data_IF_388520112607
#
_entry.id   IF_388520112607
#
_cell.length_a   1.000
_cell.length_b   1.000
_cell.length_c   1.000
_cell.angle_alpha   90.00
_cell.angle_beta   90.00
_cell.angle_gamma   90.00
#
_symmetry.space_group_name_H-M   'P 1'
#
loop_
_entity.id
_entity.type
_entity.pdbx_description
1 polymer ?
#
# COMPACT_ATOMS: atom_id res chain seq x y z
N UNK A 1 21.58 -18.39 -3.90
CA UNK A 1 21.46 -17.83 -2.32
C UNK A 1 22.93 -17.40 -1.74
N UNK A 2 23.49 -16.23 -2.26
CA UNK A 2 24.86 -15.87 -1.97
C UNK A 2 24.98 -15.02 -0.74
N UNK A 3 23.92 -14.44 -0.76
CA UNK A 3 23.75 -13.21 -0.47
C UNK A 3 23.38 -13.31 1.19
N UNK A 4 22.68 -14.32 1.95
CA UNK A 4 22.59 -14.44 3.25
C UNK A 4 23.46 -14.86 4.08
N UNK A 5 25.09 -14.84 3.44
CA UNK A 5 26.26 -15.00 3.66
C UNK A 5 26.98 -13.96 3.90
N UNK A 6 26.69 -12.81 3.22
CA UNK A 6 27.80 -11.75 3.14
C UNK A 6 27.25 -10.50 4.09
N UNK A 7 27.88 -10.38 5.16
CA UNK A 7 27.61 -9.25 5.87
C UNK A 7 27.58 -7.77 4.70
N UNK A 8 26.64 -7.23 5.58
CA UNK A 8 25.88 -6.04 4.87
C UNK A 8 27.19 -4.92 4.47
N UNK A 9 28.31 -4.58 5.42
CA UNK A 9 29.46 -4.37 4.82
C UNK A 9 30.11 -4.40 3.88
N UNK A 10 29.93 -5.80 3.50
CA UNK A 10 31.00 -6.54 2.34
C UNK A 10 30.30 -6.49 0.96
N UNK A 11 28.47 -6.13 1.15
CA UNK A 11 27.94 -6.13 0.11
C UNK A 11 28.36 -4.27 -0.51
N UNK A 12 28.35 -3.99 0.39
CA UNK A 12 28.83 -2.35 0.27
C UNK A 12 29.85 -2.08 -0.60
N UNK A 13 31.09 -2.55 -0.11
CA UNK A 13 32.17 -2.35 -0.78
C UNK A 13 32.49 -3.34 -1.84
N UNK A 14 31.51 -4.37 -2.03
CA UNK A 14 32.00 -5.37 -3.30
C UNK A 14 31.01 -4.42 -4.47
N UNK A 15 29.38 -3.48 -4.05
CA UNK A 15 29.23 -2.39 -4.95
C UNK A 15 30.00 -1.64 -5.15
N UNK A 16 30.85 -1.40 -4.51
CA UNK A 16 31.45 0.02 -4.91
C UNK A 16 31.25 1.08 -4.31
N UNK A 17 30.18 1.09 -3.37
CA UNK A 17 29.58 1.98 -2.73
C UNK A 17 28.97 2.55 -3.92
N UNK A 18 28.41 1.85 -4.50
CA UNK A 18 27.30 2.39 -5.61
C UNK A 18 25.99 2.14 -4.91
N UNK A 19 24.96 3.00 -4.64
CA UNK A 19 23.51 2.76 -4.35
C UNK A 19 22.36 2.33 -5.00
N UNK A 20 22.87 2.66 -6.54
CA UNK A 20 21.86 1.88 -7.83
C UNK A 20 22.41 0.42 -7.40
N UNK A 21 23.53 -0.05 -7.61
CA UNK A 21 23.84 -1.16 -7.75
C UNK A 21 23.78 -2.36 -6.55
N UNK A 22 23.55 -1.54 -5.25
CA UNK A 22 22.96 -1.96 -4.01
C UNK A 22 22.00 -2.04 -4.22
N UNK A 23 20.90 -1.20 -4.72
CA UNK A 23 19.37 -1.16 -4.86
C UNK A 23 19.54 -2.15 -5.95
N UNK A 24 20.02 -2.61 -6.77
CA UNK A 24 19.86 -3.66 -7.96
C UNK A 24 20.16 -4.81 -7.36
N UNK A 25 21.41 -5.40 -6.53
CA UNK A 25 21.21 -6.69 -5.72
C UNK A 25 20.36 -6.80 -5.01
N UNK A 26 19.92 -5.98 -4.50
CA UNK A 26 18.82 -6.23 -3.10
C UNK A 26 17.44 -6.67 -3.89
N UNK A 27 17.11 -5.69 -4.96
CA UNK A 27 15.84 -6.31 -5.85
C UNK A 27 15.79 -7.53 -6.00
N UNK A 28 17.11 -7.94 -6.83
CA UNK A 28 17.20 -8.95 -7.82
C UNK A 28 16.93 -10.38 -6.05
N UNK A 29 17.13 -9.97 -5.31
CA UNK A 29 16.63 -11.03 -4.30
C UNK A 29 15.73 -10.62 -3.24
N UNK A 30 15.10 -9.76 -3.71
CA UNK A 30 14.17 -8.97 -2.74
C UNK A 30 12.87 -9.61 -2.17
N UNK A 31 12.59 -10.98 -2.83
CA UNK A 31 11.38 -12.18 -2.01
C UNK A 31 12.08 -12.25 -0.54
N UNK A 32 13.60 -12.68 -0.71
CA UNK A 32 14.33 -13.39 0.12
C UNK A 32 15.06 -12.42 1.21
N UNK A 33 15.10 -11.45 1.02
CA UNK A 33 15.68 -10.01 1.40
C UNK A 33 14.61 -8.81 2.40
N UNK A 34 13.50 -9.27 2.00
CA UNK A 34 12.56 -8.53 2.91
C UNK A 34 12.52 -8.82 3.61
N UNK A 35 12.50 -10.06 4.12
CA UNK A 35 12.00 -10.68 5.23
C UNK A 35 13.42 -11.11 6.07
N UNK A 36 14.67 -10.57 5.53
CA UNK A 36 15.75 -10.72 5.91
C UNK A 36 15.86 -9.78 7.04
N UNK A 37 16.26 -9.94 8.69
CA UNK A 37 16.87 -8.61 9.88
C UNK A 37 17.92 -7.97 9.34
N UNK A 38 18.82 -8.62 8.37
CA UNK A 38 19.61 -8.13 8.01
C UNK A 38 19.39 -6.69 6.58
N UNK A 39 18.66 -6.80 6.38
CA UNK A 39 18.54 -5.83 5.30
C UNK A 39 17.92 -4.51 6.04
N UNK A 40 17.01 -4.71 7.08
CA UNK A 40 16.46 -3.86 8.06
C UNK A 40 17.92 -3.28 8.65
N UNK A 41 18.76 -4.00 9.34
CA UNK A 41 19.68 -3.30 10.36
C UNK A 41 20.64 -2.80 9.06
N UNK A 42 20.85 -3.54 8.14
CA UNK A 42 21.93 -2.52 7.03
C UNK A 42 21.10 -0.86 6.93
N UNK A 43 20.09 -0.94 6.74
CA UNK A 43 19.93 0.34 6.14
C UNK A 43 19.29 1.41 7.71
N UNK A 44 19.59 0.56 8.90
CA UNK A 44 19.20 1.13 10.06
C UNK A 44 21.19 1.67 10.43
N UNK A 45 22.01 0.77 10.11
CA UNK A 45 23.17 0.52 10.47
C UNK A 45 24.17 1.97 10.38
N UNK A 46 24.78 2.37 10.91
CA UNK A 46 25.99 4.12 10.93
C UNK A 46 26.50 3.85 9.50
N UNK A 47 26.55 3.06 9.00
CA UNK A 47 27.30 3.03 7.32
C UNK A 47 26.35 3.83 6.71
N UNK A 48 25.17 3.75 6.89
CA UNK A 48 23.96 4.54 6.13
C UNK A 48 23.50 5.61 7.05
N UNK A 49 24.43 6.30 7.26
CA UNK A 49 24.09 7.73 7.71
C UNK A 49 23.03 8.51 7.38
N UNK A 50 21.95 9.24 7.84
CA UNK A 50 20.54 10.61 7.61
C UNK A 50 20.84 10.19 5.98
N UNK A 51 21.80 10.61 5.34
CA UNK A 51 22.25 10.81 3.71
C UNK A 51 22.08 10.15 2.99
N UNK A 52 22.17 8.74 3.60
CA UNK A 52 22.37 7.88 2.81
C UNK A 52 21.21 6.84 2.43
N UNK A 53 19.91 6.88 3.97
CA UNK A 53 18.86 6.88 3.94
C UNK A 53 18.25 7.95 2.58
N UNK A 54 18.33 9.06 2.73
CA UNK A 54 18.33 9.86 1.32
C UNK A 54 18.11 9.51 0.24
N UNK A 55 19.54 9.32 -0.21
CA UNK A 55 19.42 8.57 -1.49
C UNK A 55 19.03 7.41 -2.12
N UNK A 56 18.93 6.68 -0.82
CA UNK A 56 17.78 5.31 -1.14
C UNK A 56 16.50 5.78 -1.34
N UNK A 57 15.83 6.60 -0.44
CA UNK A 57 14.58 7.06 -0.92
C UNK A 57 14.50 7.58 -2.20
N UNK A 58 15.15 8.34 -2.60
CA UNK A 58 14.87 8.94 -4.05
C UNK A 58 15.18 7.66 -4.92
N UNK A 59 16.07 7.02 -4.66
CA UNK A 59 15.91 5.83 -5.60
C UNK A 59 14.45 5.19 -6.09
N UNK A 60 14.15 4.79 -4.49
CA UNK A 60 12.65 4.17 -4.80
C UNK A 60 11.85 4.86 -4.90
N UNK A 61 11.61 6.48 -5.23
CA UNK A 61 10.91 7.30 -5.31
C UNK A 61 10.69 7.41 -6.70
N UNK A 62 11.83 7.62 -7.49
CA UNK A 62 12.19 7.18 -9.09
C UNK A 62 11.39 5.85 -9.61
N UNK A 63 11.68 4.37 -8.66
CA UNK A 63 11.28 3.29 -9.23
C UNK A 63 9.87 3.41 -8.96
N UNK A 64 9.15 4.12 -8.46
CA UNK A 64 7.86 4.41 -7.63
C UNK A 64 7.47 5.01 -8.99
N UNK A 65 8.04 6.12 -9.71
CA UNK A 65 7.26 6.65 -10.60
C UNK A 65 7.37 6.22 -11.91
N UNK A 66 8.42 5.00 -11.79
CA UNK A 66 8.34 4.14 -13.25
C UNK A 66 7.26 3.39 -13.53
N UNK A 67 6.77 2.49 -11.90
CA UNK A 67 5.65 1.80 -11.46
C UNK A 67 4.57 2.54 -12.23
N UNK A 68 3.93 3.53 -11.77
CA UNK A 68 3.21 4.51 -12.30
C UNK A 68 2.56 5.04 -13.22
N UNK A 69 4.28 5.31 -14.51
CA UNK A 69 3.85 5.02 -15.78
C UNK A 69 4.01 4.04 -16.47
N UNK A 70 4.00 2.90 -15.90
CA UNK A 70 3.19 1.37 -16.60
C UNK A 70 2.06 1.20 -16.25
N UNK A 71 1.53 1.66 -15.38
CA UNK A 71 0.27 1.11 -14.11
C UNK A 71 -0.90 1.26 -14.90
N UNK A 72 -1.19 0.06 -15.81
CA UNK A 72 -2.38 -0.49 -16.47
C UNK A 72 -3.62 -1.01 -15.93
N UNK A 73 -3.80 -1.49 -14.71
CA UNK A 73 -4.20 -2.23 -13.60
C UNK A 73 -4.91 -2.06 -12.30
N UNK A 74 -5.75 -2.02 -11.84
CA UNK A 74 -6.11 -2.08 -10.39
C UNK A 74 -4.93 -2.59 -9.55
N UNK A 75 -4.57 -3.92 -10.07
CA UNK A 75 -3.37 -4.09 -9.25
C UNK A 75 -1.93 -3.73 -9.21
N UNK A 76 -2.09 -3.14 -10.25
CA UNK A 76 -0.47 -2.17 -9.89
C UNK A 76 -0.86 -1.04 -9.17
N UNK A 77 -2.16 -0.49 -9.26
CA UNK A 77 -2.69 0.77 -8.10
C UNK A 77 -2.26 0.09 -7.24
N UNK A 78 -2.86 -1.07 -6.33
CA UNK A 78 -2.69 -1.65 -5.30
C UNK A 78 -0.84 -2.01 -4.72
N UNK A 79 -0.48 -2.27 -6.00
CA UNK A 79 1.41 -2.51 -4.77
C UNK A 79 1.77 -0.88 -5.24
N UNK A 80 1.46 -0.11 -6.53
CA UNK A 80 1.92 1.39 -6.10
C UNK A 80 1.66 2.21 -4.89
N UNK A 81 0.63 1.83 -4.37
CA UNK A 81 -0.13 2.26 -3.28
C UNK A 81 0.46 1.71 -1.82
N UNK A 82 1.32 0.33 -2.02
CA UNK A 82 1.49 -0.37 -0.92
C UNK A 82 3.08 0.16 -0.47
N UNK A 83 4.10 0.31 -1.99
CA UNK A 83 5.30 0.73 -2.32
C UNK A 83 5.16 2.38 -1.59
N UNK A 84 3.95 2.80 -2.03
CA UNK A 84 4.15 4.35 -1.63
C UNK A 84 4.14 4.65 -0.05
N UNK A 85 3.27 3.65 0.94
CA UNK A 85 3.09 4.00 1.95
C UNK A 85 4.60 2.94 2.35
N UNK A 86 5.66 2.15 2.22
CA UNK A 86 6.83 1.95 2.65
C UNK A 86 7.52 2.92 2.32
N UNK A 87 7.61 3.91 1.73
CA UNK A 87 8.68 4.78 1.46
C UNK A 87 8.06 5.93 2.24
N UNK A 88 6.26 6.10 2.30
CA UNK A 88 6.33 7.14 3.61
C UNK A 88 6.71 6.58 4.91
N UNK A 89 6.56 5.63 5.55
CA UNK A 89 7.29 5.07 6.64
C UNK A 89 8.36 5.15 6.99
N UNK A 90 9.56 4.51 6.09
CA UNK A 90 10.80 4.71 6.34
C UNK A 90 11.48 6.60 6.21
N UNK A 91 10.31 7.34 5.69
CA UNK A 91 10.92 8.91 5.41
C UNK A 91 10.17 9.23 6.71
N UNK A 92 9.58 9.17 7.73
CA UNK A 92 9.10 9.41 8.13
C UNK A 92 9.62 8.72 9.83
N UNK A 93 10.27 7.30 9.67
CA UNK A 93 11.50 7.45 11.08
C UNK A 93 12.44 7.77 10.75
N UNK A 94 13.10 8.50 9.41
CA UNK A 94 14.25 9.15 9.64
C UNK A 94 13.93 10.38 9.27
N UNK A 95 13.01 11.37 9.39
CA UNK A 95 12.35 12.48 9.27
C UNK A 95 13.23 13.33 8.35
N UNK A 96 12.94 12.55 7.27
CA UNK A 96 13.36 12.95 5.74
C UNK A 96 11.92 12.98 4.82
N UNK A 97 11.95 14.81 4.03
CA UNK A 97 10.62 14.67 3.47
C UNK A 97 10.42 13.77 2.25
N UNK A 98 9.68 13.39 1.62
CA UNK A 98 9.59 12.93 0.26
C UNK A 98 8.56 13.60 -0.21
N UNK A 99 8.19 13.82 -1.54
CA UNK A 99 7.40 14.10 -2.34
C UNK A 99 6.86 13.17 -3.47
N UNK A 100 5.74 12.91 -2.97
CA UNK A 100 5.01 11.57 -3.77
C UNK A 100 4.08 11.63 -4.27
N UNK A 101 3.23 13.35 -4.42
CA UNK A 101 1.93 14.45 -4.24
C UNK A 101 1.76 14.21 -6.29
N UNK A 102 3.04 13.69 -7.01
CA UNK A 102 3.10 13.76 -8.08
C UNK A 102 1.99 12.68 -8.86
N UNK A 103 2.41 11.61 -7.80
CA UNK A 103 1.52 10.08 -8.23
C UNK A 103 0.04 10.34 -8.51
N UNK A 104 -0.83 11.54 -7.93
CA UNK A 104 -1.84 11.24 -8.03
C UNK A 104 -2.36 11.60 -8.86
N UNK A 105 -2.00 12.36 -10.03
CA UNK A 105 -2.91 12.68 -11.40
C UNK A 105 -2.76 11.85 -12.55
N UNK A 106 -1.93 10.39 -12.48
CA UNK A 106 -2.09 9.39 -12.71
C UNK A 106 -2.85 8.45 -12.55
N UNK A 107 -3.17 8.42 -11.31
CA UNK A 107 -3.95 7.61 -10.62
C UNK A 107 -5.38 8.38 -10.30
N UNK A 108 -5.63 9.77 -10.91
CA UNK A 108 -6.83 9.98 -11.26
C UNK A 108 -7.70 10.13 -12.09
N UNK A 109 -6.60 9.68 -13.50
CA UNK A 109 -6.71 9.81 -14.65
C UNK A 109 -7.09 8.32 -14.77
N UNK A 110 -6.47 7.01 -14.38
CA UNK A 110 -6.82 5.38 -14.08
C UNK A 110 -8.45 5.76 -13.90
N UNK A 111 -8.55 6.26 -12.69
CA UNK A 111 -10.06 5.86 -11.99
C UNK A 111 -10.88 6.46 -12.54
N UNK A 112 -11.32 7.74 -13.49
CA UNK A 112 -12.12 8.99 -14.12
C UNK A 112 -12.52 7.84 -15.17
N UNK A 113 -11.38 7.00 -15.76
CA UNK A 113 -11.51 5.88 -17.10
C UNK A 113 -12.52 4.73 -16.59
N UNK A 114 -11.34 4.73 -15.55
CA UNK A 114 -11.68 2.90 -15.25
C UNK A 114 -12.91 2.45 -14.57
N UNK A 115 -13.64 3.37 -13.52
CA UNK A 115 -14.01 3.18 -12.55
C UNK A 115 -14.99 2.47 -12.22
N UNK A 116 -16.20 2.66 -13.39
CA UNK A 116 -17.62 2.14 -13.56
C UNK A 116 -17.20 0.59 -13.88
N UNK A 117 -16.27 -0.26 -14.64
CA UNK A 117 -15.66 -1.59 -15.24
C UNK A 117 -14.78 -2.16 -14.22
N UNK A 118 -14.59 -1.00 -13.02
CA UNK A 118 -13.99 -1.63 -11.38
C UNK A 118 -14.95 -2.18 -10.34
N UNK A 119 -16.07 -1.75 -10.95
CA UNK A 119 -17.50 -2.37 -10.20
C UNK A 119 -17.91 -3.57 -10.28
N UNK A 120 -17.80 -4.07 -11.63
CA UNK A 120 -18.15 -5.30 -12.13
C UNK A 120 -16.94 -6.56 -12.14
N UNK A 121 -15.56 -6.05 -11.68
CA UNK A 121 -14.79 -7.08 -11.55
C UNK A 121 -14.54 -7.13 -9.78
N UNK A 122 -14.34 -8.94 -9.92
CA UNK A 122 -13.79 -9.21 -8.58
C UNK A 122 -12.24 -9.50 -9.12
N UNK A 123 -11.77 -9.56 -7.79
CA UNK A 123 -10.04 -10.33 -7.45
C UNK A 123 -10.36 -11.34 -7.77
N UNK A 124 -9.28 -11.98 -7.63
CA UNK A 124 -8.52 -13.39 -7.57
C UNK A 124 -10.00 -14.17 -6.54
N UNK A 125 -9.67 -13.71 -5.87
CA UNK A 125 -10.40 -14.06 -4.03
C UNK A 125 -11.20 -13.14 -3.70
N UNK A 126 -11.05 -11.66 -3.72
CA UNK A 126 -11.60 -10.78 -3.00
C UNK A 126 -11.87 -9.46 -4.25
N UNK A 127 -12.74 -8.63 -3.52
CA UNK A 127 -13.85 -7.65 -4.53
C UNK A 127 -12.36 -6.53 -4.79
N UNK A 128 -12.42 -5.49 -5.87
CA UNK A 128 -11.59 -4.89 -5.87
C UNK A 128 -12.68 -3.54 -5.25
N UNK A 129 -13.74 -3.51 -5.32
CA UNK A 129 -14.18 -1.77 -4.36
C UNK A 129 -14.70 -2.04 -3.31
N UNK A 130 -14.54 -1.13 -1.60
CA UNK A 130 -15.11 -1.60 -0.55
C UNK A 130 -16.56 -2.19 -0.41
N UNK A 131 -17.26 -1.53 -1.30
CA UNK A 131 -18.85 -1.92 -1.50
C UNK A 131 -19.24 -2.90 -1.31
N UNK A 132 -18.36 -3.74 -2.09
CA UNK A 132 -18.42 -5.70 -2.06
C UNK A 132 -17.67 -6.00 -0.67
N UNK A 133 -17.20 -5.61 0.02
CA UNK A 133 -16.47 -6.29 1.17
C UNK A 133 -17.52 -6.87 1.82
N UNK A 134 -18.96 -6.30 2.33
CA UNK A 134 -19.62 -6.95 2.95
C UNK A 134 -20.35 -8.35 2.13
N UNK A 135 -20.53 -8.39 1.21
CA UNK A 135 -21.18 -9.57 0.45
C UNK A 135 -19.81 -10.77 0.53
N UNK A 136 -18.57 -10.01 -0.32
CA UNK A 136 -17.37 -11.10 0.04
C UNK A 136 -17.18 -11.55 2.23
N UNK A 137 -17.20 -10.85 2.80
CA UNK A 137 -17.38 -11.20 4.45
C UNK A 137 -18.28 -12.76 4.77
N UNK A 138 -19.68 -11.99 3.93
CA UNK A 138 -20.76 -12.99 4.23
C UNK A 138 -20.90 -14.17 3.28
N UNK A 139 -19.75 -14.19 2.00
CA UNK A 139 -19.32 -15.83 1.53
C UNK A 139 -18.75 -16.45 2.60
N UNK A 140 -17.89 -15.85 2.63
CA UNK A 140 -16.72 -16.35 3.14
C UNK A 140 -17.16 -16.86 4.85
N UNK A 141 -17.60 -16.31 5.29
CA UNK A 141 -18.05 -16.90 7.22
C UNK A 141 -19.01 -16.61 7.53
N UNK A 142 -19.99 -17.49 8.13
CA UNK A 142 -20.80 -17.55 8.96
C UNK A 142 -21.83 -16.57 9.81
N UNK A 143 -19.96 -16.02 10.63
CA UNK A 143 -20.45 -15.36 11.89
C UNK A 143 -18.78 -14.61 11.49
N UNK A 144 -18.75 -13.35 11.68
CA UNK A 144 -17.72 -12.32 11.44
C UNK A 144 -18.00 -10.83 12.16
N UNK A 145 -17.08 -10.65 12.69
CA UNK A 145 -17.06 -8.90 13.38
C UNK A 145 -16.56 -7.90 12.40
N UNK A 146 -17.06 -6.86 12.25
CA UNK A 146 -16.38 -6.00 11.10
C UNK A 146 -15.90 -4.42 12.43
N UNK A 147 -15.08 -4.46 12.34
CA UNK A 147 -14.22 -3.31 12.75
C UNK A 147 -14.06 -2.43 11.60
N UNK A 148 -14.63 -1.35 12.00
CA UNK A 148 -14.12 0.04 10.05
C UNK A 148 -13.96 1.22 11.09
N UNK A 149 -12.06 0.68 10.67
CA UNK A 149 -11.14 2.04 11.15
C UNK A 149 -11.67 3.38 10.11
N UNK A 150 -12.10 4.23 10.08
CA UNK A 150 -12.48 4.89 9.05
C UNK A 150 -11.20 6.48 9.27
N UNK A 151 -11.20 6.66 8.02
CA UNK A 151 -9.61 7.33 7.23
C UNK A 151 -8.46 7.00 7.12
N UNK A 152 -8.54 5.52 8.09
CA UNK A 152 -6.97 4.73 7.83
C UNK A 152 -6.66 4.54 6.77
N UNK A 153 -5.41 5.39 5.94
CA UNK A 153 -4.45 4.86 5.19
C UNK A 153 -3.52 3.70 5.16
N UNK A 154 -3.20 3.02 3.67
CA UNK A 154 -2.28 2.19 3.74
C UNK A 154 -0.93 2.74 4.97
N UNK A 155 -0.67 3.70 4.95
CA UNK A 155 0.43 4.15 5.93
C UNK A 155 0.03 3.84 7.50
N UNK A 156 -1.26 4.60 7.39
CA UNK A 156 -1.28 3.65 9.20
C UNK A 156 -1.50 2.54 9.27
N UNK A 157 -1.82 1.59 8.42
CA UNK A 157 -2.02 0.00 8.62
C UNK A 157 -0.48 -0.10 8.53
N UNK A 158 0.41 -0.02 7.73
CA UNK A 158 1.95 -0.17 7.69
C UNK A 158 2.29 -0.47 9.39
N UNK A 159 2.11 1.24 10.02
CA UNK A 159 2.05 1.09 11.47
C UNK A 159 1.76 0.85 12.46
N UNK A 160 0.56 0.32 12.26
CA UNK A 160 -0.24 -0.53 13.27
C UNK A 160 0.06 -1.99 13.18
N UNK A 161 -0.23 -2.53 12.20
CA UNK A 161 0.18 -3.69 11.94
C UNK A 161 1.47 -4.24 12.66
N UNK A 162 2.28 -3.40 13.18
CA UNK A 162 3.88 -3.51 13.56
C UNK A 162 3.42 -3.97 14.94
N UNK A 163 2.43 -3.62 15.62
CA UNK A 163 1.92 -3.67 17.07
C UNK A 163 0.98 -5.28 16.93
N UNK A 164 0.49 -5.48 16.34
CA UNK A 164 -0.01 -6.99 15.96
C UNK A 164 0.75 -8.30 17.03
N UNK A 165 2.08 -7.74 17.15
CA UNK A 165 3.06 -9.05 17.51
C UNK A 165 2.76 -10.38 16.44
N UNK A 166 1.89 -11.23 17.46
CA UNK A 166 1.91 -12.90 17.26
C UNK A 166 0.46 -12.83 16.15
N UNK A 167 -0.17 -12.52 16.05
CA UNK A 167 -2.04 -12.19 15.19
C UNK A 167 -1.50 -12.60 14.11
N UNK A 168 -2.24 -13.70 13.92
CA UNK A 168 -1.95 -13.93 12.07
C UNK A 168 -3.46 -13.41 11.60
N UNK A 169 -3.07 -12.49 10.48
CA UNK A 169 -3.89 -12.24 9.47
C UNK A 169 -3.74 -12.06 7.89
N UNK A 170 -4.63 -12.30 7.24
CA UNK A 170 -4.54 -11.94 5.74
C UNK A 170 -5.52 -10.62 5.51
N UNK A 171 -3.84 -10.28 4.70
CA UNK A 171 -4.27 -9.01 3.93
C UNK A 171 -4.70 -8.90 2.96
N UNK A 172 -5.78 -7.90 2.39
CA UNK A 172 -6.36 -7.73 1.21
C UNK A 172 -6.73 -6.42 0.94
N UNK A 173 -6.30 -5.78 -0.54
CA UNK A 173 -6.15 -4.50 -0.84
C UNK A 173 -8.01 -3.53 -1.88
N UNK A 174 -8.14 -3.48 -1.35
CA UNK A 174 -9.67 -2.80 -1.81
C UNK A 174 -9.72 -1.30 -2.27
N UNK A 175 -10.01 -1.00 -3.41
CA UNK A 175 -10.25 0.71 -3.48
C UNK A 175 -11.62 1.01 -2.76
N UNK A 176 -11.32 2.19 -2.46
CA UNK A 176 -12.58 3.07 -1.53
C UNK A 176 -13.49 3.63 -2.55
N UNK A 177 -14.97 3.86 -2.11
CA UNK A 177 -15.22 4.63 -3.69
C UNK A 177 -15.30 6.07 -3.24
N UNK A 178 -15.55 6.59 -3.98
CA UNK A 178 -15.96 8.06 -5.00
C UNK A 178 -17.11 8.77 -5.26
N UNK A 179 -16.74 9.47 -4.44
CA UNK A 179 -15.92 10.80 -3.55
C UNK A 179 -15.64 9.84 -2.54
N UNK A 180 -14.57 9.99 -2.18
CA UNK A 180 -13.84 9.16 -0.73
C UNK A 180 -14.46 9.90 0.73
N UNK A 181 -15.35 10.38 0.24
CA UNK A 181 -16.35 11.22 1.64
C UNK A 181 -16.63 10.00 2.82
N UNK A 182 -16.72 9.85 4.04
CA UNK A 182 -16.62 9.17 5.41
C UNK A 182 -18.04 8.80 5.04
N UNK A 183 -19.49 9.75 4.89
CA UNK A 183 -20.65 9.31 4.91
C UNK A 183 -20.95 8.55 3.33
N UNK A 184 -20.69 8.87 2.23
CA UNK A 184 -20.63 7.63 1.43
C UNK A 184 -20.07 6.57 1.34
N UNK A 185 -18.43 6.81 1.99
CA UNK A 185 -17.74 5.25 1.80
C UNK A 185 -18.57 4.25 2.92
N UNK A 186 -18.97 4.72 3.88
CA UNK A 186 -19.66 3.63 4.63
C UNK A 186 -21.32 3.53 4.44
N UNK A 187 -21.58 4.07 4.14
CA UNK A 187 -23.02 4.17 2.96
C UNK A 187 -22.72 2.69 2.42
N UNK A 188 -21.87 2.80 1.64
CA UNK A 188 -21.29 1.61 0.21
C UNK A 188 -21.20 0.83 0.38
N UNK A 189 -20.06 0.76 1.67
CA UNK A 189 -19.45 -0.40 2.55
C UNK A 189 -20.20 -1.29 3.34
N UNK A 190 -21.42 -0.63 3.74
CA UNK A 190 -22.61 -1.34 4.53
C UNK A 190 -23.64 -2.01 4.00
N UNK A 191 -24.52 -1.37 2.62
CA UNK A 191 -25.08 -1.47 1.71
C UNK A 191 -25.33 -2.57 0.47
N UNK A 192 -23.70 -2.15 0.14
CA UNK A 192 -23.27 -2.98 -1.18
C UNK A 192 -24.08 -2.00 -2.57
N UNK A 193 -24.19 -0.72 -1.96
CA UNK A 193 -24.42 0.07 -3.31
C UNK A 193 -23.40 0.98 -3.93
N UNK A 194 -23.58 1.43 -4.65
CA UNK A 194 -23.37 2.60 -5.36
C UNK A 194 -23.60 4.01 -4.52
N UNK A 195 -22.29 4.82 -4.89
CA UNK A 195 -23.05 6.02 -4.54
C UNK A 195 -24.33 6.69 -5.37
N UNK A 196 -24.70 6.36 -6.38
CA UNK A 196 -25.65 6.94 -7.03
C UNK A 196 -26.98 5.92 -7.41
N UNK A 197 -26.83 4.77 -6.09
CA UNK A 197 -28.28 4.02 -5.53
C UNK A 197 -28.18 4.33 -4.36
N UNK A 198 -27.64 5.24 -3.92
CA UNK A 198 -28.22 6.21 -2.42
C UNK A 198 -29.27 6.87 -1.97
N UNK A 199 -30.18 6.95 -1.38
CA UNK A 199 -31.18 8.04 -1.44
C UNK A 199 -30.59 9.49 -0.71
N UNK A 200 -29.81 9.33 -0.25
CA UNK A 200 -29.29 10.53 0.40
C UNK A 200 -27.72 10.05 1.08
N UNK A 201 -26.56 10.59 -0.25
CA UNK A 201 -25.18 10.34 0.14
C UNK A 201 -24.39 11.10 1.18
N UNK A 202 -25.19 12.13 0.94
CA UNK A 202 -24.79 13.17 2.23
C UNK A 202 -24.64 12.85 3.52
N UNK A 203 -25.80 12.40 3.27
CA UNK A 203 -26.56 12.42 5.41
C UNK A 203 -25.78 11.37 6.36
N UNK A 204 -24.95 11.76 7.23
CA UNK A 204 -24.16 10.90 7.86
C UNK A 204 -25.40 9.69 8.80
N UNK A 205 -26.49 10.62 9.10
CA UNK A 205 -27.55 9.84 10.20
C UNK A 205 -28.08 8.74 9.30
N UNK A 206 -28.11 8.71 7.40
CA UNK A 206 -28.50 7.83 7.24
C UNK A 206 -27.91 6.23 7.35
N UNK A 207 -26.17 6.10 7.18
CA UNK A 207 -25.49 5.22 8.34
C UNK A 207 -26.00 3.94 9.02
N UNK A 208 -27.21 4.91 9.41
CA UNK A 208 -27.23 3.34 10.74
C UNK A 208 -28.73 3.09 10.35
N UNK A 209 -29.28 3.07 8.91
CA UNK A 209 -30.40 2.46 8.97
C UNK A 209 -30.05 1.20 7.76
N UNK A 210 -29.18 1.36 6.53
CA UNK A 210 -28.71 0.58 6.12
C UNK A 210 -27.92 -0.55 6.46
#
# INVERSE_FOLDING_TARGET
>A
RLFPKLNANALWEETGMDYNLLTMAYRKNYSDLSTYKATKDFIRDEVFGKENVREYLQCLCKELEIHVDKAASYRDWFFIAEKKAEIQVMAAQYKISVELEELCGPFINYILKNFGKLSAEMGENTPVLVSRAMDYMHDHSKKFVLIVMDGMSEFDWKILSRSFGDVEYDLSHVMAMIPTVTSISRQCLLSNKFPLALENPWSQSKEKKE
#
